data_IF_102700583001
#
_entry.id   IF_102700583001
#
_cell.length_a   1.000
_cell.length_b   1.000
_cell.length_c   1.000
_cell.angle_alpha   90.00
_cell.angle_beta   90.00
_cell.angle_gamma   90.00
#
_symmetry.space_group_name_H-M   'P 1'
#
loop_
_entity.id
_entity.type
_entity.pdbx_description
1 polymer ?
#
# COMPACT_ATOMS: atom_id res chain seq x y z
N UNK A 1 44.09 -43.26 59.20
CA UNK A 1 44.36 -41.99 59.84
C UNK A 1 43.33 -41.23 58.82
N UNK A 2 42.74 -39.82 59.50
CA UNK A 2 41.98 -38.59 59.41
C UNK A 2 40.44 -39.12 58.57
N UNK A 3 39.48 -38.90 59.20
CA UNK A 3 38.41 -38.53 58.96
C UNK A 3 37.89 -37.27 58.24
N UNK A 4 36.81 -37.33 57.56
CA UNK A 4 36.05 -36.92 56.63
C UNK A 4 34.91 -36.32 56.84
N UNK A 5 34.69 -35.57 57.95
CA UNK A 5 33.40 -35.35 58.23
C UNK A 5 32.48 -34.50 56.93
N UNK A 6 31.05 -35.04 56.72
CA UNK A 6 30.22 -34.90 55.27
C UNK A 6 29.08 -33.76 56.25
N UNK A 7 28.87 -32.27 55.89
CA UNK A 7 27.98 -31.13 55.95
C UNK A 7 27.03 -31.62 54.81
N UNK A 8 25.65 -32.40 55.15
CA UNK A 8 24.67 -32.16 54.87
C UNK A 8 24.29 -30.43 54.38
N UNK A 9 24.33 -29.41 53.33
CA UNK A 9 23.75 -28.81 53.46
C UNK A 9 22.38 -28.42 52.09
N UNK A 10 21.05 -28.84 53.09
CA UNK A 10 19.35 -29.11 52.66
C UNK A 10 19.57 -27.56 51.69
N UNK A 11 19.25 -28.18 50.31
CA UNK A 11 18.61 -26.56 49.11
C UNK A 11 17.39 -26.55 49.26
N UNK A 12 17.13 -25.37 49.76
CA UNK A 12 15.74 -24.97 49.90
C UNK A 12 15.05 -24.85 48.30
N UNK A 13 13.77 -25.32 48.02
CA UNK A 13 13.46 -25.04 46.52
C UNK A 13 13.14 -23.27 46.34
N UNK A 14 13.91 -23.21 45.56
CA UNK A 14 13.57 -21.44 44.92
C UNK A 14 11.90 -21.80 44.58
N UNK A 15 10.88 -21.51 44.96
CA UNK A 15 9.56 -20.93 43.95
C UNK A 15 9.64 -19.61 43.09
N UNK A 16 9.39 -20.67 42.18
CA UNK A 16 9.62 -20.40 40.76
C UNK A 16 8.14 -19.13 40.76
N UNK A 17 8.86 -17.85 40.91
CA UNK A 17 7.63 -16.83 40.83
C UNK A 17 7.55 -16.06 39.31
N UNK A 18 7.22 -17.13 38.38
CA UNK A 18 7.35 -16.44 36.88
C UNK A 18 6.07 -16.56 36.30
N UNK A 19 4.96 -16.84 37.07
CA UNK A 19 4.07 -16.75 36.19
C UNK A 19 2.55 -15.46 36.38
N UNK A 20 2.85 -14.61 37.32
CA UNK A 20 1.56 -13.61 37.11
C UNK A 20 2.51 -11.98 36.17
N UNK A 21 3.46 -12.17 35.77
CA UNK A 21 4.07 -11.11 34.95
C UNK A 21 3.73 -11.52 33.05
N UNK A 22 3.49 -12.47 32.73
CA UNK A 22 3.19 -13.45 31.83
C UNK A 22 1.80 -12.89 31.35
N UNK A 23 0.87 -13.21 32.21
CA UNK A 23 -0.64 -12.73 32.00
C UNK A 23 -1.21 -11.70 32.22
N UNK A 24 -0.16 -10.65 32.50
CA UNK A 24 -0.71 -9.13 32.98
C UNK A 24 0.17 -8.42 31.65
N UNK A 25 1.01 -8.59 31.12
CA UNK A 25 1.91 -8.61 29.92
C UNK A 25 1.15 -8.98 28.71
N UNK A 26 0.65 -10.07 28.39
CA UNK A 26 -0.34 -10.42 27.49
C UNK A 26 -2.32 -9.96 27.71
N UNK A 27 -2.66 -9.60 28.77
CA UNK A 27 -3.63 -8.55 28.97
C UNK A 27 -3.23 -7.18 28.68
N UNK A 28 -2.49 -6.72 28.90
CA UNK A 28 -2.10 -5.60 28.47
C UNK A 28 -1.98 -5.12 26.62
N UNK A 29 -1.34 -6.36 26.03
CA UNK A 29 -0.90 -6.56 24.78
C UNK A 29 -2.25 -6.54 24.14
N UNK A 30 -3.19 -7.27 24.37
CA UNK A 30 -4.71 -7.83 23.88
C UNK A 30 -5.54 -6.11 24.27
N UNK A 31 -5.39 -5.68 25.45
CA UNK A 31 -5.99 -4.29 25.04
C UNK A 31 -5.69 -2.93 24.73
N UNK A 32 -4.26 -3.14 24.14
CA UNK A 32 -3.59 -2.15 23.61
C UNK A 32 -4.10 -2.27 22.08
N UNK A 33 -4.28 -3.55 21.41
CA UNK A 33 -4.43 -3.99 20.30
C UNK A 33 -6.07 -4.16 20.20
N UNK A 34 -6.69 -3.96 21.02
CA UNK A 34 -8.27 -3.43 20.84
C UNK A 34 -8.57 -2.13 20.89
N UNK A 35 -7.64 -1.46 21.30
CA UNK A 35 -7.53 -0.04 21.33
C UNK A 35 -7.49 0.89 20.10
N UNK A 36 -6.26 0.51 19.33
CA UNK A 36 -6.01 1.09 18.32
C UNK A 36 -6.66 0.09 16.58
N UNK A 37 -7.59 -1.39 16.97
CA UNK A 37 -8.16 -1.52 16.27
C UNK A 37 -9.69 -1.12 16.02
N UNK A 38 -10.12 -0.86 16.71
CA UNK A 38 -11.40 -0.22 16.30
C UNK A 38 -11.23 1.02 15.38
N UNK A 39 -9.72 2.41 15.46
CA UNK A 39 -9.71 3.07 15.02
C UNK A 39 -8.96 2.89 13.40
N UNK A 40 -8.35 1.53 13.72
CA UNK A 40 -7.80 1.66 11.52
C UNK A 40 -9.04 1.17 10.77
N UNK A 41 -9.97 -0.08 11.92
CA UNK A 41 -11.27 -0.28 11.13
C UNK A 41 -12.17 0.86 10.39
N UNK A 42 -12.40 1.87 11.31
CA UNK A 42 -13.01 3.30 11.19
C UNK A 42 -12.35 3.86 9.78
N UNK A 43 -10.77 4.08 9.50
CA UNK A 43 -10.14 4.22 8.48
C UNK A 43 -10.26 3.28 7.48
N UNK A 44 -10.41 2.42 7.25
CA UNK A 44 -10.75 1.13 6.81
C UNK A 44 -12.16 1.56 5.52
N UNK A 45 -13.04 1.39 6.54
CA UNK A 45 -14.30 1.67 6.13
C UNK A 45 -14.68 2.66 5.01
N UNK A 46 -13.86 4.33 5.87
CA UNK A 46 -13.62 5.66 5.22
C UNK A 46 -12.98 5.03 3.87
N UNK A 47 -11.87 4.28 3.56
CA UNK A 47 -11.38 4.31 2.33
C UNK A 47 -11.92 3.50 1.40
N UNK A 48 -12.80 2.11 2.08
CA UNK A 48 -13.87 1.44 1.33
C UNK A 48 -15.39 2.19 0.96
N UNK A 49 -15.77 3.32 1.45
CA UNK A 49 -16.59 4.28 1.25
C UNK A 49 -16.62 5.23 -0.08
N UNK A 50 -15.13 5.30 -0.72
CA UNK A 50 -14.47 6.43 -1.53
C UNK A 50 -14.47 5.52 -3.17
N UNK A 51 -15.02 6.73 -3.85
CA UNK A 51 -14.98 6.26 -5.40
C UNK A 51 -13.96 5.96 -6.19
N UNK A 52 -12.71 6.72 -5.23
CA UNK A 52 -11.29 6.03 -5.86
C UNK A 52 -10.72 5.72 -5.20
N UNK A 53 -9.74 4.68 -5.04
CA UNK A 53 -9.18 3.65 -4.49
C UNK A 53 -7.67 3.82 -4.89
N UNK A 54 -6.38 4.05 -4.28
CA UNK A 54 -5.11 3.86 -4.80
C UNK A 54 -5.14 2.91 -3.72
N UNK A 55 -3.89 1.81 -4.20
CA UNK A 55 -3.26 0.71 -3.99
C UNK A 55 -1.96 0.22 -3.97
N UNK A 56 -1.15 -0.47 -2.93
CA UNK A 56 0.09 -0.63 -3.56
C UNK A 56 0.49 -1.40 -2.68
N UNK A 57 1.98 -2.82 -2.19
CA UNK A 57 2.17 -3.89 -1.43
C UNK A 57 3.72 -3.31 -1.81
N UNK A 58 4.77 -4.07 -0.48
CA UNK A 58 6.25 -4.31 -0.56
C UNK A 58 5.85 -5.54 0.69
N UNK A 59 7.39 -5.99 0.21
CA UNK A 59 7.28 -6.95 0.87
C UNK A 59 7.07 -7.28 2.40
N UNK A 60 7.27 -7.60 3.78
CA UNK A 60 7.11 -7.40 5.03
C UNK A 60 7.73 -9.12 5.55
N UNK A 61 8.29 -9.36 6.76
CA UNK A 61 8.87 -10.36 7.29
C UNK A 61 8.06 -10.44 8.55
N UNK A 62 7.58 -11.69 8.82
CA UNK A 62 6.83 -11.58 9.87
C UNK A 62 7.24 -13.68 10.27
N UNK A 63 7.69 -13.34 11.61
CA UNK A 63 8.61 -14.86 11.84
C UNK A 63 9.49 -15.56 10.82
N UNK A 64 10.27 -14.59 10.43
CA UNK A 64 11.20 -15.41 9.44
C UNK A 64 10.64 -15.17 8.14
N UNK A 65 8.99 -15.50 7.65
CA UNK A 65 8.79 -15.82 6.80
C UNK A 65 8.49 -14.25 5.65
N UNK A 66 8.31 -14.69 4.42
CA UNK A 66 7.68 -13.66 3.47
C UNK A 66 6.27 -13.35 3.71
N UNK A 67 5.70 -12.13 4.12
CA UNK A 67 4.37 -11.64 4.10
C UNK A 67 4.61 -10.24 3.29
N UNK A 68 3.37 -9.73 3.20
CA UNK A 68 3.31 -8.49 2.58
C UNK A 68 2.35 -7.21 2.87
N UNK A 69 2.85 -6.34 3.12
CA UNK A 69 2.40 -5.10 3.63
C UNK A 69 0.98 -4.23 2.07
N UNK A 70 0.22 -4.53 2.48
CA UNK A 70 -0.63 -3.65 1.26
C UNK A 70 -0.71 -2.40 2.05
N UNK A 71 -1.46 -1.37 1.12
CA UNK A 71 -1.94 0.07 1.51
C UNK A 71 -3.32 0.03 0.64
N UNK A 72 -4.00 0.68 0.58
CA UNK A 72 -5.65 1.26 0.49
C UNK A 72 -5.73 2.28 1.10
N UNK A 73 -5.46 3.25 0.11
CA UNK A 73 -5.71 5.16 0.39
C UNK A 73 -6.79 5.37 -0.57
N UNK A 74 -7.41 6.66 -0.09
CA UNK A 74 -8.14 7.43 -0.72
C UNK A 74 -7.72 8.99 -0.11
N UNK A 75 -8.00 10.32 -0.92
CA UNK A 75 -7.93 11.94 -0.48
C UNK A 75 -7.43 11.69 0.99
N UNK A 76 -8.60 11.03 1.49
CA UNK A 76 -9.00 11.50 3.40
C UNK A 76 -7.64 10.54 3.90
N UNK A 77 -7.35 9.14 3.53
CA UNK A 77 -7.39 8.46 4.65
C UNK A 77 -6.43 7.07 4.12
N UNK A 78 -5.32 6.95 4.84
CA UNK A 78 -4.72 5.48 4.43
C UNK A 78 -4.88 4.16 5.61
N UNK A 79 -5.45 3.15 4.59
CA UNK A 79 -5.36 1.66 5.33
C UNK A 79 -3.96 0.89 5.21
N UNK A 80 -3.43 -0.35 6.14
CA UNK A 80 -2.68 -0.60 6.00
C UNK A 80 -3.00 -1.99 6.74
N UNK A 81 -2.76 -3.20 5.92
CA UNK A 81 -2.86 -4.49 6.01
C UNK A 81 -1.15 -5.34 6.14
N UNK A 82 -1.10 -6.20 7.05
CA UNK A 82 0.07 -7.03 6.89
C UNK A 82 -0.32 -8.42 6.57
N UNK A 83 -0.11 -9.37 5.18
CA UNK A 83 -0.92 -9.92 4.95
C UNK A 83 0.54 -11.43 4.33
N UNK A 84 -0.49 -12.65 4.93
CA UNK A 84 0.70 -13.77 4.50
C UNK A 84 0.92 -14.12 3.13
N UNK A 85 0.25 -13.30 2.01
CA UNK A 85 -0.07 -13.66 0.39
C UNK A 85 0.37 -12.17 -0.20
N UNK A 86 0.36 -12.47 -1.21
CA UNK A 86 0.51 -11.21 -2.20
C UNK A 86 -0.58 -11.67 -3.38
N UNK A 87 -1.40 -12.35 -2.91
CA UNK A 87 -2.69 -12.87 -3.91
C UNK A 87 -3.86 -11.66 -3.91
N UNK A 88 -4.49 -12.06 -4.72
CA UNK A 88 -5.89 -11.36 -5.10
C UNK A 88 -6.66 -11.03 -3.86
N UNK A 89 -6.92 -12.18 -3.26
CA UNK A 89 -7.93 -12.63 -1.91
C UNK A 89 -7.80 -10.93 -1.20
N UNK A 90 -6.73 -10.45 -0.81
CA UNK A 90 -6.23 -9.12 0.24
C UNK A 90 -6.91 -8.13 -0.64
N UNK A 91 -7.08 -7.68 -1.33
CA UNK A 91 -7.95 -6.34 -1.39
C UNK A 91 -9.54 -6.77 -2.06
N UNK A 92 -9.81 -7.79 -2.16
CA UNK A 92 -11.07 -8.72 -2.33
C UNK A 92 -11.74 -8.53 -1.27
N UNK A 93 -11.26 -9.22 0.17
CA UNK A 93 -11.15 -9.24 1.67
C UNK A 93 -11.54 -7.58 2.14
N UNK A 94 -10.73 -6.45 2.14
CA UNK A 94 -10.46 -5.18 2.54
C UNK A 94 -11.86 -4.67 1.78
N UNK A 95 -12.67 -5.15 0.35
CA UNK A 95 -13.54 -4.17 -0.20
C UNK A 95 -14.88 -5.00 0.41
N UNK A 96 -15.25 -6.16 0.84
CA UNK A 96 -16.07 -6.69 1.35
C UNK A 96 -17.11 -6.74 0.39
N UNK A 97 -16.87 -6.98 -0.56
CA UNK A 97 -18.29 -6.24 -1.71
C UNK A 97 -18.14 -5.55 -2.26
N UNK A 98 -17.41 -4.46 -2.12
CA UNK A 98 -17.75 -3.17 -2.46
C UNK A 98 -17.29 -2.76 -3.44
N UNK A 99 -17.78 -2.44 -4.69
CA UNK A 99 -16.77 -2.14 -5.74
C UNK A 99 -16.74 -0.47 -5.77
N UNK A 100 -15.36 0.16 -5.86
CA UNK A 100 -15.05 1.66 -6.01
C UNK A 100 -15.56 1.99 -7.43
N UNK A 101 -15.42 3.02 -8.20
CA UNK A 101 -15.75 3.15 -9.34
C UNK A 101 -14.07 3.46 -10.01
N UNK A 102 -13.05 3.94 -9.21
CA UNK A 102 -11.44 3.76 -9.97
C UNK A 102 -10.81 3.24 -8.98
N UNK A 103 -9.61 1.76 -9.37
CA UNK A 103 -8.53 1.86 -9.00
C UNK A 103 -7.58 2.26 -9.18
N UNK A 104 -6.57 2.77 -8.71
CA UNK A 104 -5.80 3.40 -9.19
C UNK A 104 -4.09 2.35 -8.11
N UNK A 105 -3.34 1.37 -9.56
CA UNK A 105 -1.77 1.21 -8.98
C UNK A 105 -1.30 0.68 -9.57
N UNK A 106 -0.34 -0.26 -9.61
CA UNK A 106 1.05 -1.09 -10.44
C UNK A 106 0.40 -1.88 -11.50
N UNK A 107 0.77 -2.54 -12.41
CA UNK A 107 0.27 -3.53 -13.49
C UNK A 107 0.34 -5.11 -12.32
N UNK A 108 0.39 -5.10 -10.85
CA UNK A 108 0.41 -6.34 -10.90
C UNK A 108 -1.02 -7.22 -10.41
N UNK A 109 -1.36 -8.06 -11.32
CA UNK A 109 -2.22 -8.92 -11.55
C UNK A 109 -3.01 -9.39 -10.06
N UNK A 110 -2.79 -9.53 -9.03
CA UNK A 110 -3.42 -9.34 -8.28
C UNK A 110 -4.40 -7.44 -8.17
N UNK A 111 -4.11 -6.87 -8.28
CA UNK A 111 -4.24 -5.49 -7.97
C UNK A 111 -5.69 -5.35 -9.31
N UNK A 112 -5.87 -6.26 -9.62
CA UNK A 112 -7.25 -5.90 -11.13
C UNK A 112 -8.24 -6.55 -10.77
N UNK A 113 -8.85 -5.72 -11.36
CA UNK A 113 -10.66 -6.55 -11.35
C UNK A 113 -11.21 -5.74 -10.06
N UNK A 114 -10.95 -5.19 -9.50
CA UNK A 114 -11.43 -4.78 -8.09
C UNK A 114 -12.15 -3.46 -8.09
N UNK A 115 -12.50 -2.44 -9.25
CA UNK A 115 -13.32 -1.50 -9.63
C UNK A 115 -14.09 -1.45 -11.01
N UNK A 116 -14.83 -0.15 -11.10
CA UNK A 116 -15.48 -0.17 -12.56
C UNK A 116 -14.15 -0.22 -13.45
N UNK A 117 -13.19 0.73 -13.15
CA UNK A 117 -12.21 1.29 -14.10
C UNK A 117 -10.77 1.69 -13.04
N UNK A 118 -9.62 1.02 -14.20
CA UNK A 118 -8.44 1.10 -13.64
C UNK A 118 -7.88 1.77 -14.37
N UNK A 119 -6.99 2.55 -13.20
CA UNK A 119 -5.74 3.47 -13.83
C UNK A 119 -4.46 3.07 -13.27
N UNK A 120 -3.90 2.72 -14.15
CA UNK A 120 -2.19 2.39 -14.12
C UNK A 120 -1.14 3.47 -13.61
N UNK A 121 -0.45 3.13 -12.48
CA UNK A 121 0.45 4.43 -12.20
C UNK A 121 1.66 4.73 -13.53
N UNK A 122 1.28 5.77 -13.95
CA UNK A 122 2.05 6.05 -14.81
C UNK A 122 3.75 6.06 -14.57
N UNK A 123 4.18 6.40 -13.18
CA UNK A 123 5.51 6.17 -12.36
C UNK A 123 6.14 5.42 -12.99
N UNK A 124 5.56 3.87 -12.70
CA UNK A 124 5.57 3.03 -13.02
C UNK A 124 6.19 2.42 -14.38
N UNK A 125 5.40 2.61 -15.18
CA UNK A 125 5.40 2.61 -17.03
C UNK A 125 6.68 3.85 -17.06
N UNK A 126 6.98 4.82 -16.88
CA UNK A 126 7.99 5.86 -17.10
C UNK A 126 9.05 5.04 -16.55
N UNK A 127 9.47 4.27 -15.55
CA UNK A 127 10.33 3.58 -15.16
C UNK A 127 10.77 2.35 -16.38
N UNK A 128 9.72 1.65 -16.47
CA UNK A 128 9.47 0.77 -17.62
C UNK A 128 10.45 0.65 -18.72
N UNK A 129 9.43 2.03 -19.43
CA UNK A 129 10.50 3.18 -20.59
C UNK A 129 11.59 3.28 -20.08
N UNK A 130 11.82 3.62 -19.34
CA UNK A 130 13.44 4.20 -19.01
C UNK A 130 14.10 2.62 -19.34
N UNK A 131 13.90 1.92 -18.47
CA UNK A 131 14.36 0.72 -18.66
C UNK A 131 14.81 -0.50 -19.87
N UNK A 132 13.71 0.15 -21.14
CA UNK A 132 13.34 -0.20 -22.41
C UNK A 132 14.87 0.60 -23.61
N UNK A 133 14.71 2.26 -22.99
CA UNK A 133 15.36 2.60 -23.41
C UNK A 133 17.21 2.20 -23.11
N UNK A 134 17.49 1.90 -22.02
CA UNK A 134 18.26 1.85 -21.18
C UNK A 134 19.38 0.12 -21.71
N UNK A 135 18.11 -0.68 -22.31
CA UNK A 135 18.35 -1.46 -23.15
C UNK A 135 18.89 -1.28 -24.71
N UNK A 136 18.38 -0.76 -25.52
CA UNK A 136 18.66 -0.41 -26.64
C UNK A 136 17.68 0.08 -27.23
N UNK A 137 16.15 0.32 -27.06
CA UNK A 137 15.23 1.07 -27.64
C UNK A 137 15.27 2.21 -28.10
N UNK A 138 15.40 2.96 -29.26
CA UNK A 138 15.52 4.17 -29.88
C UNK A 138 14.08 4.60 -30.34
N UNK A 139 12.85 3.84 -30.92
CA UNK A 139 11.90 4.23 -31.78
C UNK A 139 10.56 4.55 -30.32
N UNK A 140 10.40 3.01 -29.66
CA UNK A 140 9.13 2.93 -28.91
C UNK A 140 9.06 3.73 -27.74
N UNK A 141 10.14 3.41 -27.15
CA UNK A 141 10.08 3.69 -25.67
C UNK A 141 10.71 4.79 -25.33
N UNK A 142 11.58 6.07 -25.87
CA UNK A 142 11.30 7.32 -25.83
C UNK A 142 10.41 7.85 -25.89
N UNK A 143 9.49 8.05 -26.85
CA UNK A 143 8.54 8.26 -27.48
C UNK A 143 7.30 8.19 -26.38
N UNK A 144 7.27 6.79 -25.90
CA UNK A 144 5.93 6.66 -25.08
C UNK A 144 6.50 7.22 -23.67
N UNK A 145 7.43 7.33 -22.89
CA UNK A 145 8.03 8.03 -21.95
C UNK A 145 7.58 9.50 -22.08
N UNK A 146 7.83 9.98 -23.04
CA UNK A 146 7.57 11.10 -23.46
C UNK A 146 6.32 11.42 -23.31
N UNK A 147 5.17 10.78 -23.93
CA UNK A 147 3.91 11.11 -23.94
C UNK A 147 3.27 10.94 -22.79
N UNK A 148 4.03 9.52 -21.90
CA UNK A 148 3.46 9.57 -19.77
C UNK A 148 4.10 10.73 -19.54
N UNK A 149 5.12 11.09 -19.42
CA UNK A 149 5.60 12.43 -18.99
C UNK A 149 4.72 14.09 -19.16
N UNK A 150 3.89 13.93 -20.30
CA UNK A 150 3.16 14.98 -21.32
C UNK A 150 1.82 14.79 -20.01
N UNK A 151 1.38 13.61 -20.19
CA UNK A 151 0.23 13.16 -19.57
C UNK A 151 -0.12 13.48 -18.27
N UNK A 152 1.18 13.04 -16.98
CA UNK A 152 1.60 13.82 -16.05
C UNK A 152 1.17 15.63 -15.93
N UNK A 153 2.30 16.21 -16.77
CA UNK A 153 2.12 17.32 -17.28
C UNK A 153 0.45 18.13 -17.11
N UNK A 154 -0.34 17.61 -17.92
CA UNK A 154 -1.41 17.91 -17.76
C UNK A 154 -2.66 17.24 -16.31
N UNK A 155 -2.35 16.20 -15.86
CA UNK A 155 -2.85 16.06 -14.54
C UNK A 155 -2.19 17.01 -13.91
N UNK A 156 -1.11 17.47 -13.50
CA UNK A 156 -0.74 18.87 -12.57
C UNK A 156 -1.79 20.18 -12.76
N UNK A 157 -1.57 20.44 -13.89
CA UNK A 157 -2.54 21.60 -14.60
C UNK A 157 -4.27 22.04 -14.43
N UNK A 158 -4.50 20.04 -14.04
CA UNK A 158 -6.00 19.28 -14.06
C UNK A 158 -6.51 20.42 -13.15
N UNK A 159 -6.60 20.97 -12.15
CA UNK A 159 -7.08 22.01 -11.23
C UNK A 159 -7.25 22.95 -11.92
N UNK A 160 -6.56 23.82 -12.47
CA UNK A 160 -6.59 24.91 -13.11
C UNK A 160 -7.12 24.83 -15.13
N UNK A 161 -7.73 23.74 -15.17
CA UNK A 161 -8.29 23.32 -17.01
C UNK A 161 -9.84 23.02 -17.09
N UNK A 162 -10.97 23.75 -17.69
CA UNK A 162 -11.92 23.52 -17.76
C UNK A 162 -11.84 21.93 -18.12
N UNK A 163 -13.10 21.34 -18.28
CA UNK A 163 -13.62 20.09 -18.54
C UNK A 163 -13.52 19.68 -19.99
N UNK A 164 -13.74 20.41 -20.83
CA UNK A 164 -13.95 20.81 -22.19
C UNK A 164 -12.15 20.58 -22.99
N UNK A 165 -10.95 21.50 -21.72
CA UNK A 165 -9.82 21.01 -22.35
C UNK A 165 -9.23 20.08 -21.87
N UNK A 166 -9.74 19.29 -20.56
CA UNK A 166 -9.07 18.26 -20.39
C UNK A 166 -9.15 16.78 -21.38
N UNK A 167 -10.68 17.06 -21.14
CA UNK A 167 -11.29 16.06 -22.27
C UNK A 167 -10.40 15.81 -23.99
N UNK A 168 -10.36 17.07 -24.41
CA UNK A 168 -10.02 17.43 -25.53
C UNK A 168 -8.04 17.16 -25.50
N UNK A 169 -7.36 16.88 -24.44
CA UNK A 169 -5.88 16.56 -23.70
C UNK A 169 -6.23 15.22 -24.03
N UNK A 170 -7.19 14.55 -23.23
CA UNK A 170 -7.46 12.90 -23.60
C UNK A 170 -7.29 12.75 -24.46
N UNK A 171 -8.17 12.69 -25.46
CA UNK A 171 -8.39 12.19 -26.71
C UNK A 171 -6.83 12.84 -27.65
N UNK A 172 -6.32 13.75 -27.45
CA UNK A 172 -5.17 13.94 -28.37
C UNK A 172 -4.12 13.01 -27.73
N UNK A 173 -4.18 12.36 -26.44
CA UNK A 173 -3.14 11.75 -25.98
C UNK A 173 -3.38 9.97 -26.18
N UNK A 174 -4.95 9.91 -26.35
CA UNK A 174 -4.96 8.33 -26.72
C UNK A 174 -4.68 8.28 -28.08
N UNK A 175 -5.33 9.36 -29.26
CA UNK A 175 -4.95 9.39 -30.42
C UNK A 175 -3.17 9.16 -31.00
N UNK A 176 -2.58 9.88 -29.67
CA UNK A 176 -0.84 9.57 -29.92
C UNK A 176 -0.38 8.21 -29.29
N UNK A 177 -1.09 7.85 -28.12
CA UNK A 177 -0.78 5.67 -27.78
C UNK A 177 -0.78 5.27 -28.65
N UNK A 178 -1.97 5.42 -29.60
CA UNK A 178 -2.77 4.60 -31.23
C UNK A 178 -1.07 4.74 -32.18
N UNK A 179 -1.04 5.71 -32.18
CA UNK A 179 -0.02 5.79 -33.44
C UNK A 179 1.42 5.54 -32.58
N UNK A 180 1.98 5.41 -31.53
CA UNK A 180 3.15 5.02 -31.41
C UNK A 180 3.04 3.36 -31.04
N UNK A 181 1.59 2.91 -30.80
CA UNK A 181 1.73 1.22 -30.94
C UNK A 181 1.77 0.92 -32.54
N UNK A 182 1.65 1.53 -33.07
CA UNK A 182 1.56 0.90 -34.75
C UNK A 182 3.22 1.20 -34.93
N UNK A 183 4.33 1.71 -33.96
CA UNK A 183 5.23 1.89 -34.51
C UNK A 183 6.56 0.13 -33.89
N UNK A 184 7.71 0.03 -34.66
CA UNK A 184 8.10 -0.93 -34.10
C UNK A 184 9.43 -0.68 -33.19
N UNK A 185 9.74 -1.14 -31.99
CA UNK A 185 10.76 -0.90 -31.39
C UNK A 185 11.79 -1.58 -32.02
N UNK A 186 13.01 -1.12 -31.79
CA UNK A 186 14.02 -1.73 -32.37
C UNK A 186 14.98 -2.78 -30.66
N UNK A 187 14.21 -2.49 -30.19
CA UNK A 187 14.94 -3.95 -29.31
C UNK A 187 14.06 -5.00 -28.52
N UNK A 188 14.53 -5.73 -27.53
CA UNK A 188 13.37 -7.01 -27.07
C UNK A 188 12.92 -6.19 -25.90
N UNK A 189 13.65 -5.30 -25.02
CA UNK A 189 12.70 -4.88 -24.26
C UNK A 189 11.72 -3.78 -24.77
N UNK A 190 12.13 -2.68 -25.84
CA UNK A 190 10.55 -2.07 -26.16
C UNK A 190 10.21 -2.69 -27.13
N UNK A 191 10.17 -4.52 -27.54
CA UNK A 191 8.87 -4.74 -27.86
C UNK A 191 8.14 -5.70 -26.72
N UNK A 192 8.40 -5.91 -25.66
CA UNK A 192 8.09 -5.90 -24.68
C UNK A 192 6.95 -5.50 -23.94
N UNK A 193 7.70 -4.23 -23.71
CA UNK A 193 7.00 -3.17 -23.27
C UNK A 193 5.80 -2.55 -24.46
N UNK A 194 5.84 -2.72 -25.25
CA UNK A 194 4.75 -2.20 -26.20
C UNK A 194 3.77 -3.29 -26.56
N UNK A 195 4.15 -4.25 -26.29
CA UNK A 195 3.22 -5.38 -26.60
C UNK A 195 2.10 -5.69 -25.00
N UNK A 196 3.06 -5.20 -24.15
CA UNK A 196 2.24 -4.99 -22.52
C UNK A 196 1.17 -3.76 -22.84
N UNK A 197 2.01 -2.89 -23.31
CA UNK A 197 1.16 -1.80 -23.22
C UNK A 197 -0.11 -1.54 -24.05
N UNK A 198 -0.32 -2.37 -25.43
CA UNK A 198 -1.03 -2.77 -25.87
C UNK A 198 -2.29 -4.02 -25.97
N UNK A 199 -1.61 -4.99 -25.04
CA UNK A 199 -2.80 -6.15 -24.52
C UNK A 199 -3.23 -5.64 -23.23
N UNK A 200 -2.51 -4.70 -22.41
CA UNK A 200 -3.40 -4.79 -20.91
C UNK A 200 -3.23 -3.88 -20.61
N UNK A 201 -2.47 -2.07 -20.96
CA UNK A 201 -2.67 -1.04 -20.56
C UNK A 201 -3.26 0.04 -21.20
N UNK A 202 -3.57 0.14 -22.80
CA UNK A 202 -4.02 0.90 -23.16
C UNK A 202 -5.32 1.96 -22.51
N UNK A 203 -6.23 1.30 -22.32
CA UNK A 203 -7.22 1.20 -21.71
C UNK A 203 -7.47 1.77 -19.99
N UNK A 204 -6.33 1.70 -19.77
CA UNK A 204 -6.04 2.01 -18.48
C UNK A 204 -4.97 3.31 -18.16
N UNK A 205 -4.47 4.02 -19.16
CA UNK A 205 -3.27 4.88 -18.87
C UNK A 205 -3.90 6.47 -18.84
N UNK A 206 -4.66 6.81 -19.37
CA UNK A 206 -5.79 8.24 -19.28
C UNK A 206 -6.55 8.10 -18.38
N UNK A 207 -7.41 7.19 -17.63
CA UNK A 207 -8.58 7.22 -16.78
C UNK A 207 -8.80 8.22 -16.05
N UNK A 208 -7.89 8.69 -14.98
CA UNK A 208 -7.87 9.76 -14.92
C UNK A 208 -8.15 10.66 -15.24
N UNK A 209 -7.80 11.40 -16.12
CA UNK A 209 -8.42 12.39 -17.02
C UNK A 209 -9.66 12.18 -17.33
N UNK A 210 -10.93 11.60 -17.01
CA UNK A 210 -12.04 11.34 -16.49
C UNK A 210 -12.55 11.99 -15.75
N UNK A 211 -11.82 12.03 -14.36
CA UNK A 211 -12.29 12.22 -13.29
C UNK A 211 -10.89 13.71 -12.48
N UNK A 212 -11.77 14.57 -12.09
CA UNK A 212 -11.02 15.03 -10.81
C UNK A 212 -10.15 14.99 -9.72
N UNK A 213 -10.81 13.96 -8.95
CA UNK A 213 -10.33 13.53 -7.71
C UNK A 213 -9.28 12.06 -8.30
N UNK A 214 -9.03 11.66 -9.16
CA UNK A 214 -8.19 10.62 -9.31
C UNK A 214 -6.56 11.47 -10.17
N UNK A 215 -5.75 10.69 -9.50
CA UNK A 215 -3.81 11.02 -9.89
C UNK A 215 -3.72 10.19 -10.82
N UNK A 216 -2.75 10.67 -11.84
CA UNK A 216 -1.78 9.97 -12.70
C UNK A 216 -0.65 8.85 -11.69
N UNK A 217 -0.86 8.98 -10.82
CA UNK A 217 0.58 8.66 -10.23
C UNK A 217 0.43 7.29 -8.69
N UNK A 218 0.68 6.56 -8.46
CA UNK A 218 0.35 6.38 -7.17
C UNK A 218 1.73 6.43 -6.24
N UNK A 219 1.68 7.51 -6.54
CA UNK A 219 3.06 8.41 -5.32
C UNK A 219 2.82 8.45 -3.88
N UNK A 220 1.52 8.93 -3.55
CA UNK A 220 1.22 8.37 -1.86
C UNK A 220 0.94 7.06 -1.52
N UNK A 221 0.83 5.84 -2.16
CA UNK A 221 0.44 4.92 -1.33
C UNK A 221 2.36 4.55 -1.54
N UNK A 222 2.73 4.92 -2.22
CA UNK A 222 4.28 4.54 -2.31
C UNK A 222 5.43 5.34 -1.01
N UNK A 223 4.84 6.61 -0.69
CA UNK A 223 5.06 7.37 0.21
C UNK A 223 4.78 6.71 1.61
N UNK A 224 3.26 6.34 1.40
CA UNK A 224 2.80 5.78 2.84
C UNK A 224 3.92 4.22 3.04
N UNK A 225 4.33 3.92 2.45
CA UNK A 225 5.21 2.23 2.85
C UNK A 225 6.45 2.29 2.88
N UNK A 226 6.95 4.06 2.42
CA UNK A 226 8.60 3.65 2.86
C UNK A 226 8.90 4.07 4.14
N UNK A 227 8.12 4.08 5.12
CA UNK A 227 8.05 3.90 6.88
C UNK A 227 8.48 2.16 6.84
N UNK A 228 7.84 1.53 6.41
CA UNK A 228 7.42 0.23 6.62
C UNK A 228 8.95 -0.30 5.66
N UNK A 229 9.57 -0.10 4.72
CA UNK A 229 10.71 0.07 3.96
C UNK A 229 11.82 -0.23 4.96
N UNK A 230 11.83 1.06 5.51
CA UNK A 230 13.22 1.10 6.41
C UNK A 230 13.08 0.09 7.70
N UNK A 231 11.85 0.23 8.30
CA UNK A 231 11.56 -0.70 9.56
C UNK A 231 11.82 -1.89 8.96
N UNK A 232 12.16 -3.00 8.09
CA UNK A 232 12.05 -4.12 7.80
C UNK A 232 13.62 -3.99 7.48
N UNK A 233 14.17 -2.69 6.68
CA UNK A 233 15.24 -2.82 6.65
C UNK A 233 16.30 -2.62 8.60
N UNK A 234 16.09 -2.20 9.07
CA UNK A 234 16.25 -2.20 10.42
C UNK A 234 15.97 -3.12 11.62
N UNK A 235 15.02 -3.72 11.27
CA UNK A 235 14.60 -4.47 12.66
C UNK A 235 14.74 -6.10 11.72
N UNK A 236 14.82 -6.59 10.64
CA UNK A 236 14.50 -7.73 9.95
C UNK A 236 13.15 -7.94 9.71
N UNK A 237 12.01 -7.23 10.47
CA UNK A 237 10.70 -7.26 10.09
C UNK A 237 10.23 -7.57 11.61
N UNK A 238 9.10 -8.40 11.91
CA UNK A 238 8.29 -8.61 12.99
C UNK A 238 8.38 -10.44 13.69
N UNK A 239 8.45 -10.06 15.01
CA UNK A 239 8.89 -11.46 15.37
C UNK A 239 7.61 -12.09 15.92
N UNK A 240 5.97 -11.36 15.46
CA UNK A 240 4.61 -12.05 16.14
C UNK A 240 3.89 -11.25 14.97
N UNK A 241 2.61 -12.49 14.89
CA UNK A 241 1.59 -11.81 13.99
C UNK A 241 0.42 -10.29 13.98
N UNK A 242 0.77 -10.38 15.67
CA UNK A 242 -0.12 -9.43 16.35
C UNK A 242 1.04 -8.48 16.46
N UNK A 243 2.23 -8.34 16.28
CA UNK A 243 3.39 -7.11 16.50
C UNK A 243 2.80 -6.37 15.00
N UNK A 244 2.63 -7.70 13.81
CA UNK A 244 2.84 -6.65 12.61
C UNK A 244 1.34 -6.33 12.51
N UNK A 245 0.11 -7.01 13.00
CA UNK A 245 -0.89 -6.30 12.93
C UNK A 245 -1.54 -5.33 13.86
N UNK A 246 -0.60 -4.73 14.51
CA UNK A 246 -0.47 -3.67 15.49
C UNK A 246 0.34 -2.34 14.57
N UNK A 247 1.47 -2.70 14.17
CA UNK A 247 2.30 -2.22 13.52
C UNK A 247 1.75 -1.52 12.04
N UNK A 248 1.10 -2.35 11.25
CA UNK A 248 -0.04 -1.78 10.12
C UNK A 248 -1.54 -0.80 10.84
N UNK A 249 -2.15 -1.52 11.61
CA UNK A 249 -2.92 -0.20 12.68
C UNK A 249 -2.45 0.99 12.98
N UNK A 250 -1.59 1.22 13.37
CA UNK A 250 -0.29 2.53 13.29
C UNK A 250 -0.08 2.86 12.23
N UNK A 251 0.05 2.38 11.33
CA UNK A 251 0.57 3.31 10.19
C UNK A 251 -0.55 3.68 9.67
N UNK A 252 -1.63 2.94 9.42
CA UNK A 252 -2.96 3.56 9.41
C UNK A 252 -3.74 5.05 9.78
N UNK A 253 -3.35 4.84 11.16
CA UNK A 253 -3.56 6.04 11.77
C UNK A 253 -2.55 7.11 11.88
N UNK A 254 -1.42 7.07 11.37
CA UNK A 254 -0.61 7.59 11.60
C UNK A 254 0.06 8.37 10.39
N UNK A 255 -0.57 7.85 8.96
CA UNK A 255 -0.74 8.25 7.84
C UNK A 255 -2.28 9.07 7.43
N UNK A 256 -2.65 8.00 8.14
CA UNK A 256 -3.85 9.14 7.58
C UNK A 256 -4.01 10.78 8.65
N UNK A 257 -3.54 10.64 9.69
CA UNK A 257 -3.35 12.14 9.82
C UNK A 257 -2.12 13.26 9.31
N UNK A 258 -0.88 12.00 9.13
CA UNK A 258 -0.90 13.23 8.00
C UNK A 258 -1.44 13.45 6.87
N UNK A 259 -1.84 12.65 6.48
CA UNK A 259 -3.14 13.25 5.16
C UNK A 259 -3.34 14.56 5.65
N UNK A 260 -4.14 14.60 6.54
CA UNK A 260 -4.67 15.92 7.13
C UNK A 260 -4.34 16.65 8.13
N UNK A 261 -3.08 17.20 7.86
CA UNK A 261 -2.06 17.69 8.28
C UNK A 261 -1.84 17.96 10.19
N UNK A 262 -2.08 16.47 10.64
CA UNK A 262 -1.71 16.13 12.14
C UNK A 262 -0.08 16.15 11.93
N UNK A 263 0.69 15.99 13.11
CA UNK A 263 1.14 15.43 13.52
C UNK A 263 0.77 13.51 13.81
N UNK A 264 1.96 12.69 13.53
CA UNK A 264 1.76 11.30 14.14
C UNK A 264 1.47 11.16 15.57
N UNK A 265 1.99 12.24 16.98
CA UNK A 265 1.06 12.06 18.09
C UNK A 265 0.41 12.47 18.51
N UNK A 266 0.05 13.69 17.55
CA UNK A 266 -2.05 13.86 17.79
C UNK A 266 -2.72 12.96 17.30
N UNK A 267 -2.71 12.42 15.72
CA UNK A 267 -3.28 10.96 15.16
C UNK A 267 -3.20 10.04 16.42
N UNK A 268 -2.45 9.84 17.01
CA UNK A 268 -2.26 8.35 18.22
C UNK A 268 -3.13 8.92 19.21
N UNK A 269 -3.33 10.13 19.73
CA UNK A 269 -3.64 10.73 21.09
C UNK A 269 -5.35 10.64 20.68
N UNK A 270 -5.60 11.28 19.62
CA UNK A 270 -7.23 11.29 19.46
C UNK A 270 -7.74 9.98 18.76
N UNK A 271 -7.17 9.08 18.32
CA UNK A 271 -7.74 7.14 18.19
C UNK A 271 -7.75 6.73 19.01
N UNK A 272 -6.64 6.83 20.16
CA UNK A 272 -6.76 6.37 21.41
C UNK A 272 -7.97 6.83 22.56
N UNK A 273 -8.29 8.17 22.19
CA UNK A 273 -9.25 9.26 22.66
C UNK A 273 -10.90 9.03 22.49
N UNK A 274 -11.06 8.50 21.90
CA UNK A 274 -12.37 7.84 20.90
C UNK A 274 -12.87 7.10 21.44
N UNK A 275 -14.13 6.67 22.17
CA UNK A 275 -15.06 5.03 22.93
C UNK A 275 -14.63 4.40 21.40
N UNK A 276 -14.38 3.02 21.95
CA UNK A 276 -14.54 2.03 20.90
C UNK A 276 -15.69 1.69 20.62
N UNK A 277 -16.21 2.17 18.98
CA UNK A 277 -17.56 1.83 19.04
C UNK A 277 -18.19 0.53 19.62
N UNK A 278 -19.33 -0.06 20.08
CA UNK A 278 -19.53 -0.82 20.83
C UNK A 278 -19.89 -1.46 19.47
N UNK A 279 -19.66 -2.55 19.24
CA UNK A 279 -20.05 -4.01 18.44
C UNK A 279 -21.68 -4.01 18.77
N UNK A 280 -22.55 -3.08 18.12
CA UNK A 280 -23.94 -4.14 17.83
C UNK A 280 -24.24 -5.02 17.92
N UNK A 281 -24.02 -5.50 19.03
CA UNK A 281 -24.74 -7.95 18.12
C UNK A 281 -26.10 -7.88 17.80
N UNK A 282 -25.64 -8.37 16.47
CA UNK A 282 -26.60 -9.11 15.92
C UNK A 282 -26.21 -10.35 15.96
#
# INVERSE_FOLDING_TARGET
MISKSTSDGAATPRQASGSVSGLAVMKGELGSLQAIAAPAERIAAEVRASEVIASDETSARVKGKTWWQWTFGCATAVYHVIAPTRGKCVPTDFLGGVKPKMWLSDRLAAQLGHAEEHQFCLAHLIRDAQYAIDHGDTIFAPAFKALLKDACAVGRRRPDLADATIAAHRRRLERQLERLLARKPTDTEGRKLRDAVYVDCSDKLFVFLKRRDAEPTNNESERALRPSVIFRKVTNGFRSEWGAKTYAALCSIVETGRRNSRSALTAIREALALPAAHAAGA
#
